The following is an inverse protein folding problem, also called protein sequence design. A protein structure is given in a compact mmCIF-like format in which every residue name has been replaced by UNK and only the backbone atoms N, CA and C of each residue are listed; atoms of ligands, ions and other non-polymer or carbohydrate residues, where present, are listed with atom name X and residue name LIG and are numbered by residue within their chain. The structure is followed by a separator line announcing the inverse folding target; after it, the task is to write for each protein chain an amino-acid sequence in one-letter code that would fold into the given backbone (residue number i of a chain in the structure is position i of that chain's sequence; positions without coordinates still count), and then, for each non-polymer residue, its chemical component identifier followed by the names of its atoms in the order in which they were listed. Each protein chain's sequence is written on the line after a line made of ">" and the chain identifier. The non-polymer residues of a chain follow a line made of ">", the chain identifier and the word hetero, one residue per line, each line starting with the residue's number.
data_IF_593772062247
#
_entry.id   IF_593772062247
#
_cell.length_a   1.000
_cell.length_b   1.000
_cell.length_c   1.000
_cell.angle_alpha   90.00
_cell.angle_beta   90.00
_cell.angle_gamma   90.00
#
_symmetry.space_group_name_H-M   'P 1'
#
loop_
_entity.id
_entity.type
_entity.pdbx_description
1 polymer ?
#
# COMPACT_ATOMS: atom_id res chain seq x y z
N UNK A 1 5.27 16.67 26.06
CA UNK A 1 5.73 15.83 25.10
C UNK A 1 6.49 16.44 24.00
N UNK A 2 7.49 16.22 23.17
CA UNK A 2 7.74 16.09 21.90
C UNK A 2 8.63 15.24 21.35
N UNK A 3 7.99 14.54 19.95
CA UNK A 3 8.24 13.77 19.73
C UNK A 3 9.11 14.23 17.77
N UNK A 4 10.24 13.30 17.65
CA UNK A 4 11.20 13.65 16.61
C UNK A 4 10.47 12.18 15.38
N UNK A 5 10.02 12.60 14.32
CA UNK A 5 9.58 11.66 13.24
C UNK A 5 10.93 11.36 12.07
N UNK A 6 11.23 10.71 11.89
CA UNK A 6 12.44 10.45 10.96
C UNK A 6 12.07 9.93 9.39
N UNK A 7 11.94 10.69 8.42
CA UNK A 7 11.10 10.18 7.56
C UNK A 7 9.42 10.40 7.19
N UNK A 8 9.13 11.76 6.77
CA UNK A 8 8.27 12.61 5.99
C UNK A 8 7.56 11.95 4.93
N UNK A 9 7.40 10.41 4.90
CA UNK A 9 6.16 9.92 3.69
C UNK A 9 5.05 10.14 4.78
N UNK A 10 4.23 9.35 3.58
CA UNK A 10 2.80 9.20 4.03
C UNK A 10 2.66 8.57 5.54
N UNK A 11 3.23 7.16 6.15
CA UNK A 11 3.00 6.91 7.64
C UNK A 11 4.07 7.97 8.34
N UNK A 12 4.67 8.81 8.01
CA UNK A 12 5.31 9.34 9.43
C UNK A 12 3.94 10.82 9.20
N UNK A 13 3.93 11.57 8.23
CA UNK A 13 3.18 12.43 8.13
C UNK A 13 1.64 12.19 8.94
N UNK A 14 0.60 10.40 8.54
CA UNK A 14 -0.33 10.18 9.45
C UNK A 14 -0.14 10.38 10.84
N UNK A 15 1.18 9.83 11.10
CA UNK A 15 1.59 9.81 13.07
C UNK A 15 1.54 11.43 13.10
N UNK A 16 1.96 12.13 12.74
CA UNK A 16 2.32 13.49 13.13
C UNK A 16 1.19 13.99 13.07
N UNK A 17 0.18 13.78 12.14
CA UNK A 17 -1.48 14.31 12.23
C UNK A 17 -1.98 13.57 13.74
N UNK A 18 -2.10 12.65 13.84
CA UNK A 18 -2.77 11.52 14.65
C UNK A 18 -2.33 12.27 16.70
N UNK A 19 -0.56 12.61 16.66
CA UNK A 19 0.15 12.87 17.60
C UNK A 19 -0.14 14.73 17.58
N UNK A 20 -0.27 15.42 16.72
CA UNK A 20 -0.57 16.93 17.27
C UNK A 20 -1.90 16.85 17.81
N UNK A 21 -2.72 16.39 16.95
CA UNK A 21 -4.36 16.10 17.41
C UNK A 21 -4.08 15.78 19.02
N UNK A 22 -3.88 15.17 19.68
CA UNK A 22 -3.40 14.64 20.81
C UNK A 22 -2.35 16.05 21.87
N UNK A 23 -1.89 17.28 21.10
CA UNK A 23 -1.77 18.14 21.74
C UNK A 23 0.23 17.79 21.66
N UNK A 24 0.66 17.40 21.33
CA UNK A 24 1.97 16.45 20.91
C UNK A 24 3.01 17.64 19.94
N UNK A 25 4.21 17.95 20.75
CA UNK A 25 5.30 18.71 19.83
C UNK A 25 5.57 17.84 18.93
N UNK A 26 5.37 18.09 17.60
CA UNK A 26 6.15 17.01 16.38
C UNK A 26 6.77 17.83 15.56
N UNK A 27 8.35 17.10 15.18
CA UNK A 27 9.14 17.83 14.31
C UNK A 27 9.19 16.75 13.49
N UNK A 28 8.99 16.85 11.57
CA UNK A 28 9.19 15.85 11.17
C UNK A 28 10.85 16.23 10.24
N UNK A 29 11.42 14.91 9.81
CA UNK A 29 12.67 15.37 9.23
C UNK A 29 12.62 14.87 8.03
N UNK A 30 12.30 14.76 6.60
CA UNK A 30 12.64 14.79 5.59
C UNK A 30 14.18 14.60 4.77
N UNK A 31 14.63 14.26 4.09
CA UNK A 31 15.72 14.16 3.64
C UNK A 31 15.20 14.60 1.94
N UNK A 32 14.28 14.30 1.47
CA UNK A 32 14.10 14.87 0.18
C UNK A 32 12.44 15.70 0.22
N UNK A 33 12.82 17.13 0.42
CA UNK A 33 11.60 17.95 0.04
C UNK A 33 10.72 17.68 -1.11
N UNK A 34 11.12 16.90 -2.11
CA UNK A 34 10.61 16.57 -3.77
C UNK A 34 9.57 15.38 -3.67
N UNK A 35 10.59 14.35 -2.36
CA UNK A 35 9.69 13.07 -2.05
C UNK A 35 9.71 12.31 -3.39
N UNK A 36 10.80 12.26 -4.16
CA UNK A 36 11.42 11.91 -5.73
C UNK A 36 11.28 10.44 -5.03
N UNK A 37 11.70 9.55 -4.20
CA UNK A 37 11.74 8.18 -3.97
C UNK A 37 10.98 7.51 -3.39
N UNK A 38 10.02 8.58 -2.86
CA UNK A 38 9.16 8.02 -1.80
C UNK A 38 8.18 7.22 -2.22
N UNK A 39 7.87 5.74 -1.56
CA UNK A 39 7.05 4.78 -2.17
C UNK A 39 5.45 5.47 -2.30
N UNK A 40 5.22 6.04 -1.80
CA UNK A 40 3.49 6.95 -1.82
C UNK A 40 3.30 7.39 -3.29
N UNK A 41 4.59 8.13 -3.28
CA UNK A 41 4.48 9.67 -4.52
C UNK A 41 4.24 8.46 -6.05
N UNK A 42 4.56 6.99 -6.02
CA UNK A 42 4.97 6.31 -6.70
C UNK A 42 4.02 4.95 -6.84
N UNK A 43 3.04 5.16 -5.93
CA UNK A 43 2.11 4.24 -6.01
C UNK A 43 0.76 3.94 -6.66
N UNK A 44 0.12 2.96 -7.06
CA UNK A 44 -1.22 2.99 -7.45
C UNK A 44 -2.35 3.49 -7.15
N UNK A 45 -1.70 4.06 -5.96
CA UNK A 45 -3.71 4.56 -5.11
C UNK A 45 -4.34 3.60 -4.74
N UNK A 46 -4.39 2.14 -4.81
CA UNK A 46 -5.47 1.42 -4.56
C UNK A 46 -5.72 1.02 -2.84
N UNK A 47 -7.00 0.75 -2.62
CA UNK A 47 -7.41 0.95 -1.53
C UNK A 47 -8.80 -0.32 -0.99
N UNK A 48 -7.58 -1.43 -0.26
CA UNK A 48 -9.06 -2.86 -0.26
C UNK A 48 -8.93 -3.45 1.04
N UNK A 49 -10.18 -4.13 1.16
CA UNK A 49 -9.96 -4.90 2.52
C UNK A 49 -9.85 -6.29 2.29
N UNK A 50 -9.55 -6.56 1.19
CA UNK A 50 -9.52 -8.11 0.68
C UNK A 50 -8.01 -8.71 0.79
N UNK A 51 -7.75 -9.05 1.96
CA UNK A 51 -6.37 -9.31 2.67
C UNK A 51 -6.79 -10.53 3.27
N UNK A 52 -5.65 -11.62 4.01
CA UNK A 52 -5.44 -12.85 4.46
C UNK A 52 -5.31 -12.87 5.51
N UNK A 53 -5.20 -11.60 6.73
CA UNK A 53 -4.90 -11.56 7.81
C UNK A 53 -6.31 -10.70 8.22
N UNK A 54 -6.56 -10.79 9.42
CA UNK A 54 -7.20 -10.36 10.63
C UNK A 54 -7.25 -8.42 10.66
N UNK A 55 -5.62 -8.38 10.78
CA UNK A 55 -5.66 -7.13 11.27
C UNK A 55 -5.19 -6.03 10.23
N UNK A 56 -4.85 -6.88 9.34
CA UNK A 56 -4.87 -6.25 7.95
C UNK A 56 -6.23 -5.74 7.31
N UNK A 57 -7.23 -6.76 7.29
CA UNK A 57 -8.44 -6.51 7.05
C UNK A 57 -9.15 -5.23 7.83
N UNK A 58 -8.80 -5.33 9.38
CA UNK A 58 -9.56 -4.48 10.25
C UNK A 58 -8.78 -2.71 9.58
N UNK A 59 -7.35 -2.66 9.88
CA UNK A 59 -6.50 -2.00 9.62
C UNK A 59 -6.92 -1.05 8.21
N UNK A 60 -7.25 -1.57 6.90
CA UNK A 60 -7.57 -1.34 5.91
C UNK A 60 -9.18 -0.71 5.82
N UNK A 61 -9.79 -1.46 6.40
CA UNK A 61 -11.33 -0.48 6.62
C UNK A 61 -11.42 0.35 7.32
N UNK A 62 -10.68 0.63 8.29
CA UNK A 62 -10.52 1.73 8.76
C UNK A 62 -10.35 3.11 8.48
N UNK A 63 -8.90 2.72 7.50
CA UNK A 63 -8.27 3.67 6.66
C UNK A 63 -8.96 4.01 5.47
N UNK A 64 -9.69 3.32 4.66
CA UNK A 64 -10.80 3.74 4.17
C UNK A 64 -11.76 4.58 4.30
N UNK A 65 -12.36 4.10 5.76
CA UNK A 65 -13.52 4.55 6.36
C UNK A 65 -13.23 6.42 6.44
N UNK A 66 -11.44 6.49 7.33
CA UNK A 66 -10.93 7.60 7.60
C UNK A 66 -11.16 8.30 6.15
N UNK A 67 -10.42 7.73 4.94
CA UNK A 67 -10.00 8.68 3.99
C UNK A 67 -11.79 9.63 3.50
N UNK A 68 -12.31 8.59 3.02
CA UNK A 68 -13.98 8.97 2.89
C UNK A 68 -14.52 10.00 3.66
N UNK A 69 -14.60 9.83 4.95
CA UNK A 69 -15.20 10.30 6.19
C UNK A 69 -14.74 11.65 6.56
N UNK A 70 -12.97 11.84 6.57
CA UNK A 70 -12.56 12.72 7.43
C UNK A 70 -11.56 13.76 6.54
N UNK A 71 -11.42 13.45 5.19
CA UNK A 71 -10.69 13.97 4.67
C UNK A 71 -11.48 14.45 3.07
N UNK A 72 -10.96 15.40 2.25
CA UNK A 72 -11.96 16.10 1.20
C UNK A 72 -11.02 15.66 -0.02
N UNK A 73 -10.25 14.31 0.39
CA UNK A 73 -9.40 13.36 -0.97
C UNK A 73 -10.66 12.76 -1.47
N UNK A 74 -10.60 13.23 -2.85
CA UNK A 74 -11.18 12.56 -3.78
C UNK A 74 -10.90 10.87 -3.98
N UNK A 75 -11.89 10.00 -3.36
CA UNK A 75 -11.62 8.65 -3.40
C UNK A 75 -12.84 8.07 -5.03
N UNK A 76 -12.42 7.27 -5.54
CA UNK A 76 -12.73 6.61 -6.83
C UNK A 76 -13.13 4.99 -6.11
N UNK A 77 -14.19 5.05 -6.05
CA UNK A 77 -15.58 3.91 -5.11
C UNK A 77 -15.19 2.58 -6.82
N UNK A 78 -14.78 2.23 -7.56
CA UNK A 78 -15.23 1.50 -8.85
C UNK A 78 -14.89 0.46 -8.49
N UNK A 79 -14.17 0.12 -6.89
CA UNK A 79 -14.06 -1.46 -6.22
C UNK A 79 -12.63 -1.56 -6.37
N UNK A 80 -12.56 -2.95 -5.87
CA UNK A 80 -11.32 -3.87 -6.01
C UNK A 80 -11.45 -4.98 -6.32
N UNK A 81 -10.68 -5.60 -7.98
CA UNK A 81 -11.58 -6.74 -8.26
C UNK A 81 -10.85 -7.89 -8.02
N UNK A 82 -10.22 -8.76 -7.33
CA UNK A 82 -9.25 -9.97 -7.45
C UNK A 82 -9.73 -11.30 -7.94
N UNK A 83 -9.09 -11.50 -9.10
CA UNK A 83 -8.85 -12.85 -10.11
C UNK A 83 -8.30 -13.82 -9.43
N UNK A 84 -9.09 -15.41 -9.03
CA UNK A 84 -8.11 -16.57 -8.74
C UNK A 84 -8.59 -17.42 -9.45
N UNK A 85 -7.04 -17.78 -9.66
CA UNK A 85 -6.92 -19.48 -10.45
C UNK A 85 -7.29 -20.50 -9.90
N UNK A 86 -7.05 -21.46 -10.21
CA UNK A 86 -8.28 -22.71 -10.18
C UNK A 86 -7.34 -23.37 -9.11
N UNK A 87 -6.13 -23.45 -8.93
CA UNK A 87 -4.90 -23.46 -8.04
C UNK A 87 -4.90 -23.09 -6.72
N UNK A 88 -5.31 -21.82 -6.74
CA UNK A 88 -6.04 -21.08 -5.51
C UNK A 88 -6.91 -20.88 -4.92
N UNK A 89 -7.80 -22.04 -5.15
CA UNK A 89 -9.38 -22.41 -4.47
C UNK A 89 -9.05 -21.99 -3.22
N UNK A 90 -8.17 -22.96 -2.96
CA UNK A 90 -7.99 -22.95 -1.15
C UNK A 90 -7.73 -21.11 -0.66
N UNK A 91 -7.11 -20.30 -0.95
CA UNK A 91 -7.12 -19.48 -0.54
C UNK A 91 -8.40 -18.22 -0.75
N UNK A 92 -8.58 -18.54 -1.77
CA UNK A 92 -9.97 -17.66 -1.89
C UNK A 92 -11.31 -18.14 -0.96
N UNK A 93 -11.41 -19.33 -0.82
CA UNK A 93 -12.22 -19.50 0.25
C UNK A 93 -11.99 -19.32 1.10
N UNK A 94 -11.11 -19.30 1.67
CA UNK A 94 -10.46 -19.23 3.43
C UNK A 94 -10.83 -17.95 3.63
N UNK A 95 -9.85 -16.54 2.85
CA UNK A 95 -9.53 -15.15 2.88
C UNK A 95 -11.27 -14.79 2.24
N UNK A 96 -11.96 -15.06 1.94
CA UNK A 96 -13.34 -14.76 1.73
C UNK A 96 -14.24 -15.27 3.14
N UNK A 97 -14.02 -16.02 3.21
CA UNK A 97 -14.49 -16.32 4.92
C UNK A 97 -13.85 -15.16 6.05
N UNK A 98 -13.17 -15.12 5.70
CA UNK A 98 -12.29 -14.31 7.07
C UNK A 98 -12.53 -12.98 7.01
N UNK A 99 -12.83 -12.27 5.19
CA UNK A 99 -12.77 -10.84 5.35
C UNK A 99 -14.92 -10.91 5.74
N UNK A 100 -15.17 -11.86 5.33
CA UNK A 100 -16.75 -11.77 5.85
C UNK A 100 -17.17 -11.27 7.52
N UNK A 101 -15.83 -12.47 7.99
CA UNK A 101 -15.94 -12.38 9.55
C UNK A 101 -15.86 -11.21 10.32
N UNK A 102 -14.99 -10.01 9.60
CA UNK A 102 -14.16 -9.24 10.03
C UNK A 102 -15.40 -8.10 9.01
N UNK A 103 -16.12 -8.59 8.53
CA UNK A 103 -17.18 -7.03 8.14
C UNK A 103 -16.90 -6.93 7.20
N UNK A 104 -16.22 -7.25 6.06
CA UNK A 104 -15.82 -6.99 4.86
C UNK A 104 -16.90 -7.44 3.92
N UNK A 105 -17.62 -6.54 2.73
CA UNK A 105 -18.46 -6.83 1.96
C UNK A 105 -18.69 -7.87 0.77
N UNK A 106 -17.36 -8.66 0.84
CA UNK A 106 -16.40 -9.47 -0.27
C UNK A 106 -17.83 -10.46 -0.26
N UNK A 107 -17.80 -10.44 -2.00
CA UNK A 107 -18.70 -11.36 -2.80
C UNK A 107 -17.72 -12.32 -3.62
N UNK A 108 -17.57 -13.34 -3.27
CA UNK A 108 -17.03 -14.39 -4.44
C UNK A 108 -17.65 -14.70 -5.51
N UNK A 109 -17.61 -14.18 -6.96
CA UNK A 109 -18.14 -14.61 -8.22
C UNK A 109 -18.02 -16.03 -8.77
N UNK A 110 -18.67 -16.78 -9.59
CA UNK A 110 -18.29 -17.38 -10.45
C UNK A 110 -17.64 -16.97 -11.37
N UNK A 111 -16.93 -17.79 -12.38
CA UNK A 111 -16.17 -17.25 -13.93
C UNK A 111 -17.76 -16.68 -14.93
N UNK A 112 -18.63 -17.43 -14.65
CA UNK A 112 -19.72 -17.11 -15.07
C UNK A 112 -20.42 -15.66 -14.75
N UNK A 113 -20.37 -15.26 -13.33
CA UNK A 113 -20.70 -13.92 -13.54
C UNK A 113 -19.73 -12.72 -13.10
N UNK A 114 -18.87 -13.00 -13.36
CA UNK A 114 -17.41 -12.50 -13.84
C UNK A 114 -17.51 -11.76 -15.20
N UNK A 115 -17.79 -13.22 -16.45
CA UNK A 115 -18.23 -12.65 -17.40
C UNK A 115 -19.44 -12.44 -18.06
N UNK A 116 -20.24 -11.56 -17.00
CA UNK A 116 -21.23 -11.21 -17.50
C UNK A 116 -21.36 -9.98 -16.73
N UNK A 117 -20.51 -9.59 -15.75
CA UNK A 117 -20.30 -8.18 -14.96
C UNK A 117 -19.49 -7.56 -15.73
N UNK A 118 -18.36 -7.88 -16.63
CA UNK A 118 -16.94 -7.68 -16.54
C UNK A 118 -16.20 -8.43 -17.90
N UNK A 119 -17.59 -7.99 -19.01
CA UNK A 119 -17.83 -8.94 -20.35
C UNK A 119 -16.38 -8.86 -20.85
N UNK A 120 -15.12 -7.77 -20.81
CA UNK A 120 -14.15 -7.41 -21.50
C UNK A 120 -12.82 -8.45 -20.92
N UNK A 121 -13.70 -9.57 -19.66
CA UNK A 121 -12.46 -10.46 -18.84
C UNK A 121 -12.72 -12.14 -19.56
N UNK A 122 -11.10 -12.31 -20.03
CA UNK A 122 -11.61 -13.51 -19.68
C UNK A 122 -11.43 -14.25 -18.95
N UNK A 123 -11.65 -15.40 -18.86
CA UNK A 123 -12.72 -16.17 -17.40
C UNK A 123 -12.09 -17.51 -17.54
N UNK A 124 -11.66 -17.87 -18.49
CA UNK A 124 -11.58 -19.47 -18.63
C UNK A 124 -10.15 -20.49 -17.60
N UNK A 125 -9.48 -19.50 -17.18
CA UNK A 125 -8.49 -19.88 -16.46
C UNK A 125 -9.16 -19.83 -14.64
N UNK A 126 -9.86 -18.95 -14.65
CA UNK A 126 -10.19 -18.52 -13.27
C UNK A 126 -11.49 -19.68 -12.21
N UNK A 127 -10.92 -19.42 -11.17
CA UNK A 127 -11.68 -19.95 -9.59
C UNK A 127 -13.10 -19.35 -9.86
N UNK A 128 -12.81 -17.85 -8.80
CA UNK A 128 -13.28 -16.84 -8.50
C UNK A 128 -13.19 -15.66 -9.07
N UNK A 129 -13.90 -14.69 -9.39
CA UNK A 129 -13.49 -13.27 -8.69
C UNK A 129 -13.82 -12.49 -7.54
N UNK A 130 -13.51 -11.93 -6.68
CA UNK A 130 -13.37 -11.64 -5.44
C UNK A 130 -13.35 -10.15 -5.48
N UNK A 131 -14.96 -9.40 -5.14
CA UNK A 131 -15.27 -7.91 -4.97
C UNK A 131 -15.97 -7.71 -3.76
N UNK A 132 -15.59 -6.10 -3.39
CA UNK A 132 -16.96 -5.64 -2.05
C UNK A 132 -17.81 -5.02 -3.22
N UNK A 133 -19.02 -5.29 -2.23
CA UNK A 133 -20.27 -4.51 -3.03
C UNK A 133 -20.63 -3.78 -2.58
N UNK A 134 -20.14 -3.07 -1.35
CA UNK A 134 -20.65 -1.64 -0.62
C UNK A 134 -20.31 -0.61 -1.31
N UNK A 135 -19.44 -0.15 -2.03
CA UNK A 135 -18.66 0.29 -2.61
C UNK A 135 -17.31 1.53 -1.64
N UNK A 136 -16.53 0.64 -0.76
CA UNK A 136 -15.79 0.59 0.06
C UNK A 136 -14.24 0.95 -0.62
N UNK A 137 -14.05 -0.19 -1.37
CA UNK A 137 -13.27 0.15 -1.89
C UNK A 137 -12.71 0.85 -3.47
N UNK A 138 -11.43 1.09 -3.61
CA UNK A 138 -11.55 1.68 -5.09
C UNK A 138 -9.97 2.44 -5.04
N UNK A 139 -9.82 3.28 -5.34
CA UNK A 139 -8.53 4.56 -5.13
C UNK A 139 -8.50 5.43 -4.42
N UNK A 140 -7.79 6.42 -4.45
CA UNK A 140 -7.03 7.72 -4.31
C UNK A 140 -5.73 8.02 -4.83
N UNK A 141 -5.69 9.61 -5.29
CA UNK A 141 -4.34 10.17 -5.52
C UNK A 141 -3.76 10.34 -4.24
N UNK A 142 -2.32 9.46 -4.30
CA UNK A 142 -1.70 9.50 -3.08
C UNK A 142 -0.83 10.29 -2.60
N UNK A 143 -0.23 11.69 -3.62
CA UNK A 143 0.15 12.72 -3.57
C UNK A 143 -0.62 13.62 -2.67
N UNK A 144 -2.70 13.84 -3.45
CA UNK A 144 -3.16 14.70 -2.42
C UNK A 144 -3.06 14.20 -1.53
N UNK A 145 -3.34 13.12 -0.68
CA UNK A 145 -3.45 12.51 0.49
C UNK A 145 -2.38 12.66 1.35
N UNK A 146 -1.13 12.69 0.72
CA UNK A 146 0.36 12.87 1.93
C UNK A 146 0.04 14.51 1.95
N UNK A 147 -0.26 15.46 0.72
CA UNK A 147 -1.13 17.20 1.11
C UNK A 147 -1.83 17.46 1.72
N UNK A 148 -2.61 16.32 2.25
CA UNK A 148 -4.21 16.74 2.85
C UNK A 148 -3.34 16.52 4.57
N UNK A 149 -2.77 15.28 4.59
CA UNK A 149 -1.85 15.36 5.61
C UNK A 149 -1.11 16.22 6.05
N UNK A 150 -0.53 17.13 5.42
CA UNK A 150 0.59 18.06 5.92
C UNK A 150 -0.17 19.52 5.92
N UNK A 151 -1.40 19.61 5.01
CA UNK A 151 -1.89 20.75 5.64
C UNK A 151 -2.58 20.68 6.75
N UNK A 152 -3.03 19.36 6.75
CA UNK A 152 -3.35 19.18 8.16
C UNK A 152 -3.34 19.13 9.68
N UNK A 153 -1.74 19.35 9.46
CA UNK A 153 -0.86 18.65 10.13
C UNK A 153 0.36 20.01 10.79
N UNK A 154 0.06 20.88 12.04
CA UNK A 154 0.44 22.10 12.51
C UNK A 154 1.76 21.38 12.97
N UNK A 155 2.54 20.69 12.63
CA UNK A 155 3.59 20.41 12.81
C UNK A 155 5.36 21.13 11.89
N UNK A 156 6.14 21.65 12.63
CA UNK A 156 7.40 21.34 11.79
C UNK A 156 7.77 20.09 11.21
N UNK A 157 8.81 20.85 10.00
CA UNK A 157 9.10 19.88 8.68
C UNK A 157 10.50 20.32 8.60
N UNK A 158 11.88 19.75 8.78
CA UNK A 158 12.58 20.10 8.59
C UNK A 158 13.50 19.39 7.49
N UNK A 159 14.00 19.91 6.49
CA UNK A 159 14.11 19.15 4.77
C UNK A 159 15.88 18.93 4.90
N UNK A 160 16.00 17.98 6.06
CA UNK A 160 17.79 17.32 6.54
C UNK A 160 17.26 15.94 6.46
N UNK A 161 18.36 14.85 6.26
CA UNK A 161 18.78 13.50 6.74
C UNK A 161 18.97 13.87 8.41
N UNK A 162 17.35 12.83 8.59
CA UNK A 162 16.97 13.03 10.46
C UNK A 162 18.52 11.84 10.70
N UNK A 163 18.99 11.17 10.12
CA UNK A 163 20.38 10.78 10.83
C UNK A 163 21.04 11.45 11.35
N UNK A 164 21.44 12.38 11.13
CA UNK A 164 22.76 13.32 11.46
C UNK A 164 22.65 14.16 12.81
N UNK A 165 21.29 13.89 13.13
CA UNK A 165 20.77 14.79 14.27
C UNK A 165 20.98 13.81 15.49
N UNK A 166 20.78 14.73 17.00
CA UNK A 166 21.23 14.75 18.02
C UNK A 166 19.41 14.57 18.46
N UNK A 167 19.06 12.93 18.57
CA UNK A 167 17.69 13.10 18.71
C UNK A 167 17.31 13.06 20.59
N UNK A 168 18.49 12.85 21.39
CA UNK A 168 18.57 13.13 22.94
C UNK A 168 17.31 14.00 23.52
N UNK A 169 17.07 15.35 22.62
CA UNK A 169 15.62 16.30 22.78
C UNK A 169 14.66 15.48 22.66
N UNK A 170 14.06 14.66 22.39
CA UNK A 170 12.95 13.96 21.92
C UNK A 170 12.63 12.95 23.26
N UNK A 171 11.30 13.13 23.62
CA UNK A 171 10.56 12.07 24.57
C UNK A 171 10.51 11.13 23.81
N UNK A 172 10.26 11.12 22.13
CA UNK A 172 10.05 9.40 21.54
C UNK A 172 10.98 9.74 20.01
N UNK A 173 11.02 9.49 19.61
CA UNK A 173 11.70 9.02 18.29
C UNK A 173 11.02 8.04 17.56
N UNK A 174 10.40 8.46 16.45
CA UNK A 174 9.47 7.74 15.16
C UNK A 174 10.33 7.46 14.05
N UNK A 175 10.74 6.26 13.47
CA UNK A 175 11.05 6.08 12.57
C UNK A 175 9.83 5.16 11.25
N UNK A 176 10.17 5.81 10.08
CA UNK A 176 9.34 5.97 9.35
C UNK A 176 9.80 6.01 7.58
N UNK A 177 10.96 5.44 7.77
CA UNK A 177 11.84 6.18 6.34
C UNK A 177 11.80 4.84 5.54
N UNK A 178 10.19 3.93 5.55
CA UNK A 178 10.39 3.47 4.26
C UNK A 178 11.30 2.25 4.13
N UNK A 179 12.12 2.28 2.71
CA UNK A 179 12.72 0.88 2.89
C UNK A 179 14.02 1.16 3.54
N UNK A 180 14.43 2.06 3.88
CA UNK A 180 15.76 3.05 4.41
C UNK A 180 15.26 2.61 6.12
N UNK A 181 14.29 2.31 6.39
CA UNK A 181 13.92 2.00 7.75
C UNK A 181 15.20 1.11 8.74
N UNK A 182 15.71 0.20 7.95
CA UNK A 182 16.90 -0.32 8.76
C UNK A 182 18.15 0.14 8.68
N UNK A 183 18.41 0.85 7.65
CA UNK A 183 19.48 1.79 8.07
C UNK A 183 19.70 2.84 9.08
N UNK A 184 18.36 3.48 9.14
CA UNK A 184 18.48 4.74 10.32
C UNK A 184 18.06 3.75 11.36
N UNK A 185 17.36 2.48 11.70
CA UNK A 185 17.65 1.68 12.72
C UNK A 185 18.76 1.31 13.24
N UNK A 186 19.71 1.16 12.83
CA UNK A 186 21.16 0.74 12.27
C UNK A 186 21.62 1.70 13.67
N UNK A 187 21.56 2.65 12.89
CA UNK A 187 22.19 4.28 13.73
C UNK A 187 22.25 4.57 15.20
N UNK A 188 20.61 3.88 15.91
CA UNK A 188 20.36 3.58 17.18
C UNK A 188 20.39 2.00 17.63
N UNK A 189 21.37 1.03 17.00
CA UNK A 189 20.84 -0.13 17.58
C UNK A 189 19.84 -0.99 17.90
N UNK A 190 19.25 -0.61 16.33
CA UNK A 190 17.89 -1.29 15.86
C UNK A 190 18.40 -2.41 14.78
N UNK A 191 18.24 -3.35 14.51
CA UNK A 191 17.71 -4.22 13.40
C UNK A 191 16.53 -4.34 12.61
N UNK A 192 16.07 -3.79 11.84
CA UNK A 192 14.62 -3.49 11.21
C UNK A 192 14.87 -4.50 9.94
N UNK A 193 14.32 -5.38 10.06
CA UNK A 193 14.35 -6.60 8.44
C UNK A 193 13.87 -6.19 7.69
N UNK A 194 13.55 -5.09 7.19
CA UNK A 194 13.46 -4.49 5.76
C UNK A 194 13.98 -4.34 5.31
N UNK A 195 14.15 -4.46 3.06
CA UNK A 195 14.59 -4.56 2.49
C UNK A 195 14.13 -3.39 0.88
N UNK A 196 14.44 -2.46 0.45
CA UNK A 196 13.65 -2.10 -1.05
C UNK A 196 13.49 -3.36 -1.74
N UNK A 197 12.51 -2.98 -2.31
CA UNK A 197 12.18 -3.89 -3.27
C UNK A 197 11.31 -3.35 -4.28
N UNK A 198 12.58 -3.41 -5.44
CA UNK A 198 11.86 -2.20 -6.83
C UNK A 198 10.96 -3.05 -7.80
N UNK A 199 9.68 -2.09 -8.20
CA UNK A 199 8.35 -2.43 -8.91
C UNK A 199 8.81 -1.80 -9.96
N UNK A 200 8.30 -2.24 -11.35
CA UNK A 200 8.17 -1.08 -12.42
C UNK A 200 6.41 -1.08 -12.91
N UNK A 201 5.81 0.00 -12.92
CA UNK A 201 4.80 0.63 -13.22
C UNK A 201 4.74 1.14 -14.42
N UNK A 202 3.63 0.76 -15.95
CA UNK A 202 3.71 0.97 -16.68
C UNK A 202 2.77 2.27 -17.07
N UNK A 203 2.10 3.48 -18.15
CA UNK A 203 1.31 3.86 -18.35
C UNK A 203 1.14 3.02 -19.77
N UNK A 204 0.26 2.77 -19.86
CA UNK A 204 -0.36 2.20 -21.03
C UNK A 204 -1.72 2.65 -22.09
N UNK A 205 -1.84 2.79 -23.15
CA UNK A 205 -2.97 3.60 -23.43
C UNK A 205 -2.97 2.34 -25.01
N UNK A 206 -4.75 2.48 -25.26
CA UNK A 206 -5.13 1.34 -26.28
C UNK A 206 -5.89 2.13 -27.51
N UNK A 207 -6.10 1.55 -28.15
CA UNK A 207 -6.86 1.72 -28.95
C UNK A 207 -8.43 1.91 -29.30
N UNK A 208 -8.97 1.74 -28.48
CA UNK A 208 -10.35 1.53 -27.72
C UNK A 208 -10.75 2.52 -26.64
N UNK A 209 -11.73 3.20 -26.66
CA UNK A 209 -11.85 4.16 -25.27
C UNK A 209 -11.57 3.66 -24.02
N UNK A 210 -10.90 4.25 -23.19
CA UNK A 210 -10.90 3.66 -21.77
C UNK A 210 -12.13 3.19 -20.84
N UNK A 211 -12.22 2.10 -20.45
CA UNK A 211 -13.72 2.05 -19.14
C UNK A 211 -13.44 2.40 -18.12
N UNK A 212 -13.67 3.70 -18.11
CA UNK A 212 -13.61 4.20 -16.66
C UNK A 212 -14.28 4.16 -15.44
N UNK A 213 -15.47 3.28 -15.41
CA UNK A 213 -16.11 2.54 -14.37
C UNK A 213 -15.34 0.91 -14.61
N UNK A 214 -14.22 0.74 -14.81
CA UNK A 214 -13.52 -0.57 -14.19
C UNK A 214 -13.10 -0.48 -12.80
N UNK A 215 -12.79 -1.43 -12.30
CA UNK A 215 -12.30 -1.39 -10.98
C UNK A 215 -11.31 -1.89 -10.77
N UNK A 216 -10.71 -1.52 -9.35
CA UNK A 216 -9.21 -1.63 -9.86
C UNK A 216 -9.12 -3.58 -9.86
N UNK A 217 -8.28 -3.84 -10.78
CA UNK A 217 -8.05 -5.57 -11.22
C UNK A 217 -6.67 -5.79 -10.41
N UNK A 218 -6.76 -6.87 -9.85
CA UNK A 218 -5.65 -7.53 -9.77
C UNK A 218 -5.83 -9.22 -9.74
N UNK A 219 -5.26 -9.41 -11.14
CA UNK A 219 -5.13 -10.84 -11.52
C UNK A 219 -3.92 -11.51 -11.03
N UNK A 220 -4.84 -12.23 -10.45
CA UNK A 220 -3.46 -13.32 -8.94
C UNK A 220 -3.29 -14.43 -9.95
N UNK A 221 -3.28 -14.72 -11.40
CA UNK A 221 -2.81 -15.58 -11.75
C UNK A 221 -1.74 -15.54 -12.95
N UNK A 222 -1.88 -14.10 -13.36
CA UNK A 222 -0.79 -13.76 -14.33
C UNK A 222 0.36 -12.90 -13.21
N UNK A 223 -0.17 -12.10 -12.12
CA UNK A 223 0.43 -11.22 -11.56
C UNK A 223 0.34 -9.81 -11.51
N UNK A 224 -0.58 -9.51 -13.00
CA UNK A 224 -0.90 -8.03 -13.41
C UNK A 224 -1.74 -7.39 -12.38
N UNK A 225 -1.48 -6.44 -12.02
CA UNK A 225 -2.44 -5.69 -11.65
C UNK A 225 -2.80 -4.25 -12.66
N UNK A 226 -4.12 -3.46 -12.44
CA UNK A 226 -4.29 -1.86 -13.11
C UNK A 226 -5.51 -1.55 -12.90
N UNK A 227 -6.00 -0.21 -13.17
CA UNK A 227 -6.76 0.27 -12.74
C UNK A 227 -7.09 1.62 -14.18
N UNK A 228 -7.88 2.07 -14.34
CA UNK A 228 -7.82 3.57 -15.87
C UNK A 228 -7.58 4.85 -14.32
N UNK A 229 -6.80 5.73 -15.53
CA UNK A 229 -5.73 6.69 -14.97
C UNK A 229 -6.31 7.88 -16.66
N UNK A 230 -6.90 8.86 -16.15
CA UNK A 230 -7.08 9.66 -17.66
C UNK A 230 -7.90 8.93 -18.60
N UNK A 231 -6.88 8.88 -20.11
CA UNK A 231 -6.91 8.54 -21.06
C UNK A 231 -5.78 7.44 -21.52
N UNK A 232 -6.19 6.33 -20.38
CA UNK A 232 -5.63 5.37 -20.67
C UNK A 232 -5.39 4.26 -19.31
N UNK A 233 -4.43 3.49 -18.75
CA UNK A 233 -4.24 2.78 -17.33
C UNK A 233 -2.61 3.04 -17.05
N UNK A 234 -2.51 2.76 -15.81
CA UNK A 234 -1.61 2.38 -15.49
C UNK A 234 -1.13 1.01 -14.68
N UNK A 235 -0.61 0.36 -15.35
CA UNK A 235 -0.58 -1.00 -14.86
C UNK A 235 1.28 -1.99 -14.53
N UNK A 236 1.03 -2.14 -13.06
CA UNK A 236 1.91 -3.37 -12.43
C UNK A 236 1.97 -4.33 -12.80
N UNK A 237 2.98 -5.20 -12.57
CA UNK A 237 3.15 -6.78 -12.35
C UNK A 237 4.07 -6.83 -11.38
N UNK A 238 3.82 -8.04 -10.35
CA UNK A 238 4.25 -8.67 -9.46
C UNK A 238 5.85 -9.10 -9.97
N UNK A 239 5.74 -9.65 -10.95
CA UNK A 239 7.03 -10.91 -11.50
C UNK A 239 8.02 -9.89 -12.11
N UNK A 240 7.82 -8.76 -12.30
CA UNK A 240 9.44 -7.41 -12.68
C UNK A 240 9.95 -6.73 -11.28
N UNK A 241 9.70 -7.53 -10.13
CA UNK A 241 10.20 -7.19 -9.01
C UNK A 241 11.69 -7.45 -8.76
N UNK A 242 12.77 -6.33 -8.39
CA UNK A 242 14.00 -6.72 -7.90
C UNK A 242 14.30 -6.35 -6.85
N UNK A 243 15.77 -7.05 -6.17
CA UNK A 243 15.91 -6.46 -4.65
C UNK A 243 16.81 -5.01 -5.53
N UNK A 244 17.64 -5.06 -6.59
CA UNK A 244 18.50 -3.80 -7.17
C UNK A 244 17.71 -2.42 -6.26
N UNK A 245 18.94 -1.58 -5.81
CA UNK A 245 18.23 -0.29 -4.75
C UNK A 245 18.73 0.68 -5.53
N UNK A 246 19.79 0.42 -6.60
CA UNK A 246 20.71 1.51 -6.84
C UNK A 246 20.09 3.23 -7.50
N UNK A 247 18.90 2.45 -8.08
CA UNK A 247 18.15 3.34 -9.03
C UNK A 247 16.55 3.31 -9.10
N UNK A 248 15.51 4.10 -9.85
CA UNK A 248 14.67 3.87 -9.68
C UNK A 248 14.38 3.67 -11.41
N UNK A 249 15.39 3.36 -11.83
CA UNK A 249 14.88 3.30 -13.76
C UNK A 249 14.13 2.19 -13.65
N UNK A 250 13.16 2.21 -14.74
CA UNK A 250 12.32 1.36 -14.70
C UNK A 250 12.54 0.37 -15.76
N UNK A 251 11.91 -1.32 -15.24
CA UNK A 251 12.23 -2.56 -16.18
C UNK A 251 11.38 -2.48 -17.20
N UNK A 252 12.01 -1.70 -18.17
CA UNK A 252 11.44 -1.93 -19.85
C UNK A 252 11.81 -2.67 -20.54
N UNK A 253 12.31 -3.89 -20.15
CA UNK A 253 12.25 -5.25 -20.66
C UNK A 253 11.26 -6.11 -20.17
N UNK A 254 10.75 -5.75 -19.42
CA UNK A 254 9.34 -6.66 -18.84
C UNK A 254 7.70 -6.26 -19.35
N UNK A 255 8.20 -5.38 -20.41
CA UNK A 255 7.04 -4.99 -21.26
C UNK A 255 6.11 -6.31 -21.79
N UNK A 256 6.70 -6.69 -22.38
CA UNK A 256 6.33 -7.66 -23.42
C UNK A 256 5.57 -8.71 -22.47
N UNK A 257 6.05 -9.22 -21.48
CA UNK A 257 5.75 -10.19 -20.32
C UNK A 257 4.23 -9.73 -20.38
N UNK A 258 4.48 -8.28 -19.76
CA UNK A 258 3.65 -7.51 -19.17
C UNK A 258 1.71 -7.64 -20.00
N UNK A 259 2.23 -6.79 -21.19
CA UNK A 259 1.40 -7.27 -22.55
C UNK A 259 0.77 -8.56 -23.02
N UNK A 260 1.41 -9.95 -23.00
CA UNK A 260 0.97 -11.03 -22.85
C UNK A 260 0.12 -11.14 -21.90
N UNK A 261 -0.04 -10.42 -20.58
CA UNK A 261 -0.39 -11.20 -19.98
C UNK A 261 -1.62 -10.51 -19.86
N UNK A 262 -1.85 -9.31 -20.17
CA UNK A 262 -2.59 -8.21 -20.74
C UNK A 262 -3.95 -8.26 -21.31
N UNK A 263 -3.56 -9.09 -22.46
CA UNK A 263 -3.88 -9.65 -23.73
C UNK A 263 -4.38 -11.02 -23.55
N UNK A 264 -3.87 -11.86 -22.88
CA UNK A 264 -4.67 -12.66 -21.75
C UNK A 264 -5.76 -12.88 -21.29
N UNK A 265 -5.74 -11.46 -20.64
CA UNK A 265 -6.51 -11.39 -19.10
C UNK A 265 -7.86 -10.32 -20.02
N UNK A 266 -7.42 -9.02 -20.72
CA UNK A 266 -8.19 -8.34 -21.42
C UNK A 266 -8.33 -8.46 -22.89
N UNK A 267 -8.61 -9.50 -23.75
CA UNK A 267 -8.09 -9.57 -24.82
C UNK A 267 -8.85 -8.70 -26.01
N UNK A 268 -10.42 -8.11 -25.09
CA UNK A 268 -10.36 -7.17 -26.17
C UNK A 268 -10.32 -5.74 -25.98
N UNK A 269 -9.47 -5.03 -24.66
CA UNK A 269 -9.12 -4.15 -24.56
C UNK A 269 -7.80 -4.00 -24.90
N UNK A 270 -7.06 -4.62 -24.51
CA UNK A 270 -5.26 -4.73 -25.03
C UNK A 270 -4.78 -5.39 -25.71
N UNK A 271 -5.77 -5.55 -27.44
CA UNK A 271 -5.61 -6.32 -28.17
C UNK A 271 -4.37 -5.46 -29.18
N UNK A 272 -4.50 -3.92 -28.93
CA UNK A 272 -3.61 -2.96 -29.58
C UNK A 272 -3.03 -1.90 -28.75
N UNK A 273 -2.42 -2.45 -27.65
CA UNK A 273 -2.43 -1.73 -26.40
C UNK A 273 -0.74 -1.00 -26.61
N UNK A 274 -0.19 0.16 -25.99
CA UNK A 274 0.76 0.65 -26.48
C UNK A 274 1.57 1.37 -25.24
N UNK A 275 2.23 0.79 -24.75
CA UNK A 275 3.33 1.60 -23.72
C UNK A 275 3.20 2.62 -23.53
N UNK A 276 3.11 3.71 -23.15
CA UNK A 276 3.89 4.92 -23.50
C UNK A 276 4.36 5.64 -22.32
N UNK A 277 5.19 5.18 -21.31
CA UNK A 277 5.84 5.14 -20.58
C UNK A 277 5.79 4.40 -19.28
N UNK A 278 6.67 4.81 -18.34
CA UNK A 278 6.82 3.30 -17.54
C UNK A 278 7.74 4.41 -16.26
N UNK A 279 7.16 4.21 -14.61
CA UNK A 279 8.27 4.66 -13.45
C UNK A 279 8.30 3.17 -12.55
N UNK A 280 9.72 3.56 -11.93
CA UNK A 280 9.39 2.40 -10.89
C UNK A 280 9.63 2.81 -9.48
N UNK A 281 9.23 2.18 -8.31
CA UNK A 281 9.08 2.32 -6.94
C UNK A 281 9.75 1.60 -6.42
N UNK A 282 10.40 1.87 -4.99
CA UNK A 282 10.86 0.84 -3.78
C UNK A 282 9.67 0.33 -2.67
N UNK A 283 8.67 -0.78 -2.65
CA UNK A 283 8.08 -1.34 -1.83
C UNK A 283 9.08 -1.63 -0.64
N UNK A 284 8.75 -1.32 1.09
CA UNK A 284 9.32 -1.12 1.97
C UNK A 284 9.17 -2.97 2.34
N UNK A 285 10.33 -3.90 1.63
CA UNK A 285 9.80 -5.20 1.73
C UNK A 285 10.10 -5.71 3.25
N UNK A 286 8.97 -6.18 4.10
CA UNK A 286 9.36 -7.21 5.34
C UNK A 286 10.03 -8.56 4.97
N UNK A 287 11.20 -9.16 5.39
CA UNK A 287 11.97 -10.41 5.26
C UNK A 287 11.26 -11.28 6.04
N UNK A 288 10.06 -11.04 6.84
CA UNK A 288 9.49 -11.83 7.78
C UNK A 288 8.48 -12.86 7.20
N UNK A 289 7.54 -12.24 7.08
CA UNK A 289 6.37 -12.49 6.50
C UNK A 289 5.11 -11.93 5.42
N UNK A 290 6.10 -10.68 4.85
CA UNK A 290 5.31 -9.68 3.61
C UNK A 290 4.11 -8.59 5.01
N UNK A 291 4.26 -9.14 6.44
CA UNK A 291 3.63 -8.16 7.44
C UNK A 291 4.34 -6.83 7.17
N UNK A 292 3.62 -5.79 7.95
CA UNK A 292 4.16 -4.49 8.46
C UNK A 292 5.08 -5.24 9.91
N UNK A 293 6.09 -4.29 10.02
CA UNK A 293 6.70 -3.78 11.12
C UNK A 293 5.91 -2.75 11.97
N UNK A 294 5.60 -2.95 13.29
CA UNK A 294 5.16 -1.78 13.97
C UNK A 294 5.73 -2.22 15.13
N UNK A 295 6.59 -1.55 16.08
CA UNK A 295 7.04 -2.05 17.20
C UNK A 295 7.77 -0.59 17.96
N UNK A 296 8.28 -1.03 19.34
CA UNK A 296 9.12 -0.03 19.65
C UNK A 296 10.08 -0.60 20.84
N UNK A 297 11.38 0.03 20.70
CA UNK A 297 12.65 -0.75 21.48
C UNK A 297 13.01 0.77 22.39
N UNK A 298 12.75 1.44 23.49
CA UNK A 298 12.31 1.75 24.68
C UNK A 298 12.22 3.17 24.12
N UNK A 299 12.64 4.36 23.71
CA UNK A 299 11.83 5.36 23.45
C UNK A 299 11.48 5.49 21.73
N UNK A 300 12.07 4.48 21.32
CA UNK A 300 12.13 4.57 19.83
C UNK A 300 11.21 4.06 19.30
N UNK A 301 10.00 4.15 18.20
CA UNK A 301 9.06 3.29 17.17
C UNK A 301 9.03 3.87 15.87
N UNK A 302 8.67 2.49 15.28
CA UNK A 302 9.05 2.13 14.18
C UNK A 302 7.69 1.53 13.31
N UNK A 303 7.63 1.88 12.45
CA UNK A 303 6.55 1.25 11.40
C UNK A 303 6.89 1.33 10.22
N UNK A 304 6.88 0.02 9.41
CA UNK A 304 8.13 -0.03 7.97
C UNK A 304 7.27 -1.55 7.33
N UNK A 305 8.01 -1.59 6.64
CA UNK A 305 7.87 -3.09 5.73
C UNK A 305 6.28 -3.79 5.03
N UNK A 306 5.85 -2.93 4.90
CA UNK A 306 4.42 -3.10 4.16
C UNK A 306 4.38 -3.87 3.36
N UNK A 307 5.43 -4.01 2.51
CA UNK A 307 5.52 -4.82 1.66
C UNK A 307 4.26 -4.31 0.29
N UNK A 308 4.07 -2.93 -0.42
CA UNK A 308 3.58 -2.43 -0.96
C UNK A 308 1.99 -1.47 -0.09
N UNK A 309 1.53 -2.23 0.75
CA UNK A 309 0.75 -1.44 1.15
C UNK A 309 0.45 -0.35 2.52
N UNK A 310 1.76 0.50 2.42
CA UNK A 310 2.01 1.49 3.31
C UNK A 310 1.06 2.83 3.11
N UNK A 311 0.77 3.05 1.79
CA UNK A 311 -0.41 3.96 1.17
C UNK A 311 -2.33 3.55 2.17
N UNK A 312 -2.33 2.53 1.41
CA UNK A 312 -3.71 2.28 2.63
C UNK A 312 -3.97 1.89 3.69
N UNK A 313 -3.18 1.85 4.87
CA UNK A 313 -2.79 1.36 5.81
C UNK A 313 -2.36 2.91 6.98
N UNK A 314 -2.01 3.80 5.85
CA UNK A 314 -1.18 5.04 6.72
C UNK A 314 -2.30 5.60 7.99
N UNK A 315 -3.55 5.96 7.88
CA UNK A 315 -4.44 6.40 8.70
C UNK A 315 -4.72 5.24 10.14
N UNK A 316 -4.99 3.87 9.52
CA UNK A 316 -4.81 2.88 10.93
C UNK A 316 -3.60 3.06 11.90
N UNK A 317 -2.19 3.05 10.98
CA UNK A 317 -0.76 2.99 11.68
C UNK A 317 -0.54 3.73 12.11
N UNK A 318 -1.00 5.88 11.79
CA UNK A 318 -0.96 6.74 12.41
C UNK A 318 -1.15 6.97 13.47
N UNK A 319 -2.50 6.57 14.08
CA UNK A 319 -3.29 6.21 14.67
C UNK A 319 -2.79 5.12 15.41
N UNK A 320 -2.61 4.00 15.19
CA UNK A 320 -1.79 2.94 16.14
C UNK A 320 -0.32 3.58 16.76
N UNK A 321 0.89 3.82 15.94
CA UNK A 321 2.03 4.76 16.56
C UNK A 321 1.37 5.57 18.01
N UNK A 322 0.59 6.60 17.50
CA UNK A 322 0.03 7.57 18.06
C UNK A 322 -0.47 6.93 19.78
N UNK A 323 -1.32 6.24 19.49
CA UNK A 323 -1.78 5.04 20.68
C UNK A 323 -0.58 4.84 21.85
N UNK A 324 0.63 4.28 21.01
CA UNK A 324 1.75 3.51 21.41
C UNK A 324 2.36 4.51 22.05
N UNK A 325 2.97 5.59 21.36
CA UNK A 325 3.72 6.96 21.52
C UNK A 325 3.13 7.30 23.24
N UNK A 326 1.62 7.57 23.16
CA UNK A 326 1.05 8.36 24.54
C UNK A 326 0.49 6.96 25.66
N UNK A 327 1.24 5.79 25.05
CA UNK A 327 0.63 4.28 26.53
C UNK A 327 -0.58 3.90 26.66
N UNK A 328 -1.53 4.25 25.61
CA UNK A 328 -2.88 3.79 25.39
C UNK A 328 -3.08 2.90 24.65
N UNK A 329 -4.38 2.45 25.15
CA UNK A 329 -4.31 0.47 24.58
C UNK A 329 -4.35 0.93 23.03
N UNK A 330 -3.88 0.19 22.06
CA UNK A 330 -4.20 0.26 20.67
C UNK A 330 -5.58 0.12 20.13
N UNK A 331 -6.13 0.84 19.34
CA UNK A 331 -6.74 0.43 18.10
C UNK A 331 -7.15 -1.00 17.58
N UNK A 332 -6.24 -1.43 17.27
CA UNK A 332 -5.61 -2.48 16.75
C UNK A 332 -4.94 -3.51 17.24
N UNK A 333 -5.13 -4.95 16.88
CA UNK A 333 -4.22 -5.82 17.56
C UNK A 333 -2.98 -5.86 16.98
N UNK A 334 -1.82 -5.30 17.87
CA UNK A 334 -0.55 -5.50 16.32
C UNK A 334 0.41 -6.60 17.16
N UNK A 335 0.19 -7.61 17.33
CA UNK A 335 0.84 -8.57 18.35
C UNK A 335 1.73 -9.36 16.91
N UNK A 336 0.74 -9.57 15.92
CA UNK A 336 1.33 -9.76 14.55
C UNK A 336 2.15 -9.11 13.48
N UNK A 337 1.99 -7.91 14.27
CA UNK A 337 3.60 -7.22 13.79
C UNK A 337 4.74 -6.52 14.57
N UNK A 338 4.97 -6.79 15.68
CA UNK A 338 5.87 -6.97 16.43
C UNK A 338 7.13 -7.73 15.74
N UNK A 339 7.82 -7.12 15.96
CA UNK A 339 9.65 -7.50 15.45
C UNK A 339 9.85 -9.24 15.84
N UNK A 340 9.49 -9.89 17.20
CA UNK A 340 9.95 -10.86 17.38
C UNK A 340 8.59 -11.59 17.46
N UNK A 341 7.88 -10.92 16.24
CA UNK A 341 5.81 -11.94 16.06
C UNK A 341 6.85 -13.80 15.72
N UNK A 342 5.83 -14.75 15.49
CA UNK A 342 5.96 -15.75 15.24
C UNK A 342 5.21 -15.31 13.42
N UNK A 343 5.92 -15.83 11.91
CA UNK A 343 5.76 -15.21 11.16
C UNK A 343 3.71 -15.34 10.83
N UNK A 344 3.54 -15.05 9.98
CA UNK A 344 1.97 -15.28 9.49
C UNK A 344 1.99 -14.49 8.05
N UNK A 345 2.16 -15.28 6.99
CA UNK A 345 2.07 -15.10 5.60
C UNK A 345 1.58 -14.17 5.13
N UNK A 346 1.06 -13.14 5.02
CA UNK A 346 -0.07 -12.22 4.06
C UNK A 346 0.18 -12.51 2.45
N UNK A 347 -0.63 -13.30 2.03
CA UNK A 347 -0.61 -13.79 0.69
C UNK A 347 -1.05 -13.04 -0.42
N UNK A 348 -0.46 -12.95 -1.52
CA UNK A 348 -0.72 -12.17 -2.58
C UNK A 348 -0.80 -10.30 -2.94
N UNK A 349 0.99 -10.10 -1.98
CA UNK A 349 1.13 -8.71 -2.30
C UNK A 349 1.48 -8.43 -3.35
N UNK A 350 0.38 -7.63 -4.26
CA UNK A 350 0.32 -6.83 -5.31
C UNK A 350 0.20 -5.49 -5.21
#
# INVERSE_FOLDING_TARGET
>A
MKVHIIGGGIIGMSTAYHLVKQGVEVVVFEKDPAYTESSFARSCGGFRAQYFTKTNIQMSKYSIDFIKNNTDVEFTSNGYLMLFGKDQKSDCDASTILQRSEGASTVAMTPNDVSSRFDYLNVDDLYRGCITTDGSEGWCDPVTLHKWYKDNTKCETLYIDGRELDHNLADAVVITAGCWSNQVGKQFNIDIPVRPHKHTVFNVSTAKPVIKDMPLVADLVTGVYLRPEGDGYIVGYDGNGTYDNKDLEPDWNSWDEVWEHLYHRFPTVFDEAKMTGAWAGYYDQSTIDNNAIIDNMFNFYFATGFTGRGLMHSPAVGLTLSEMILDKPTTFNIDAYRLNRHPDLEKYVI
#
